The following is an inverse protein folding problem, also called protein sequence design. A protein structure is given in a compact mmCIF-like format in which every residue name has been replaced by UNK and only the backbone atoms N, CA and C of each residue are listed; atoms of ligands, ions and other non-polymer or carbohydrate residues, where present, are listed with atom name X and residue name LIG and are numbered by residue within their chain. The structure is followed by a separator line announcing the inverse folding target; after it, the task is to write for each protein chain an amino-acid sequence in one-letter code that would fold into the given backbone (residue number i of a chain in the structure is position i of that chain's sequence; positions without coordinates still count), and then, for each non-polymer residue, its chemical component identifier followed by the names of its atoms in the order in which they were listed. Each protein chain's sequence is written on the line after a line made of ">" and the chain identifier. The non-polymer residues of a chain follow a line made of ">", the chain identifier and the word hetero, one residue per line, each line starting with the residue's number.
data_IF_153234070294
#
_entry.id   IF_153234070294
#
_cell.length_a   1.000
_cell.length_b   1.000
_cell.length_c   1.000
_cell.angle_alpha   90.00
_cell.angle_beta   90.00
_cell.angle_gamma   90.00
#
_symmetry.space_group_name_H-M   'P 1'
#
loop_
_entity.id
_entity.type
_entity.pdbx_description
1 polymer ?
#
# COMPACT_ATOMS: atom_id res chain seq x y z
N UNK A 1 -0.23 -0.63 -28.31
CA UNK A 1 -0.82 -0.33 -27.31
C UNK A 1 -0.50 -0.09 -26.61
N UNK A 2 -1.08 -0.55 -27.24
CA UNK A 2 -1.38 0.34 -25.89
C UNK A 2 -0.29 0.67 -25.14
N UNK A 3 -0.27 1.69 -25.23
CA UNK A 3 0.38 1.49 -23.69
C UNK A 3 -0.73 1.62 -22.47
N UNK A 4 -0.31 0.29 -21.67
CA UNK A 4 -0.71 0.72 -20.47
C UNK A 4 -0.35 1.72 -19.57
N UNK A 5 -1.39 2.70 -19.15
CA UNK A 5 -1.32 3.83 -18.64
C UNK A 5 -1.39 3.48 -17.25
N UNK A 6 0.35 3.01 -16.78
CA UNK A 6 -0.55 2.56 -14.93
C UNK A 6 0.98 2.96 -14.33
N UNK A 7 1.07 3.39 -13.18
CA UNK A 7 1.57 4.42 -12.62
C UNK A 7 1.64 4.70 -11.22
N UNK A 8 2.17 4.61 -9.62
CA UNK A 8 1.48 5.15 -8.89
C UNK A 8 2.03 6.84 -8.58
N UNK A 9 0.85 7.48 -8.48
CA UNK A 9 0.41 8.77 -8.22
C UNK A 9 1.38 8.98 -6.40
N UNK A 10 2.48 9.84 -6.17
CA UNK A 10 2.23 10.44 -4.56
C UNK A 10 1.61 11.89 -4.75
N UNK A 11 1.22 11.66 -4.00
CA UNK A 11 0.15 13.04 -3.79
C UNK A 11 0.82 13.43 -3.05
N UNK A 12 0.81 14.90 -3.31
CA UNK A 12 1.16 16.23 -2.20
C UNK A 12 0.18 16.71 -1.43
N UNK A 13 0.78 17.53 -0.46
CA UNK A 13 -0.89 18.39 0.67
C UNK A 13 -1.80 18.82 -0.55
N UNK A 14 -0.95 19.32 -1.67
CA UNK A 14 -1.98 20.21 -2.18
C UNK A 14 -2.80 19.68 -2.68
N UNK A 15 -2.33 18.68 -3.45
CA UNK A 15 -3.25 17.23 -3.97
C UNK A 15 -4.56 16.65 -3.03
N UNK A 16 -4.01 17.17 -1.68
CA UNK A 16 -5.08 15.86 -1.05
C UNK A 16 -6.34 16.31 -0.64
N UNK A 17 -6.92 17.69 -0.73
CA UNK A 17 -8.07 17.96 -1.25
C UNK A 17 -8.80 17.57 -2.47
N UNK A 18 -8.33 16.87 -3.50
CA UNK A 18 -8.45 16.21 -4.45
C UNK A 18 -9.12 14.97 -4.34
N UNK A 19 -8.76 14.08 -3.59
CA UNK A 19 -8.75 13.01 -3.30
C UNK A 19 -9.93 13.07 -2.97
N UNK A 20 -11.05 13.76 -2.69
CA UNK A 20 -12.42 13.68 -2.38
C UNK A 20 -13.37 13.21 -4.06
N UNK A 21 -12.84 13.88 -4.64
CA UNK A 21 -13.49 13.10 -6.48
C UNK A 21 -12.87 12.47 -6.69
N UNK A 22 -11.78 11.83 -6.56
CA UNK A 22 -10.47 10.93 -7.22
C UNK A 22 -11.35 9.61 -6.68
N UNK A 23 -11.56 9.56 -5.71
CA UNK A 23 -12.10 8.94 -4.72
C UNK A 23 -13.65 8.43 -4.07
N UNK A 24 -14.38 9.41 -4.91
CA UNK A 24 -15.92 9.33 -4.61
C UNK A 24 -16.35 7.84 -5.29
N UNK A 25 -16.11 7.18 -5.73
CA UNK A 25 -17.00 6.08 -6.09
C UNK A 25 -15.77 4.30 -5.92
N UNK A 26 -16.11 3.77 -4.94
CA UNK A 26 -15.50 2.44 -5.19
C UNK A 26 -14.78 2.83 -3.76
N UNK A 27 -14.68 3.60 -3.23
CA UNK A 27 -13.54 3.87 -1.98
C UNK A 27 -14.12 4.38 -0.58
N UNK A 28 -14.40 3.29 0.48
CA UNK A 28 -15.00 3.43 1.92
C UNK A 28 -14.14 4.77 2.74
N UNK A 29 -12.93 4.60 2.73
CA UNK A 29 -12.36 5.47 3.50
C UNK A 29 -12.23 6.48 3.26
N UNK A 30 -12.23 7.81 4.34
CA UNK A 30 -12.15 9.61 3.83
C UNK A 30 -10.32 9.45 3.31
N UNK A 31 -10.09 9.36 1.90
CA UNK A 31 -8.95 9.49 2.00
C UNK A 31 -7.87 11.19 1.78
N UNK A 32 -9.03 11.77 1.89
CA UNK A 32 -8.80 13.27 2.59
C UNK A 32 -8.13 13.58 3.75
N UNK A 33 -7.91 12.50 4.94
CA UNK A 33 -7.73 12.79 6.14
C UNK A 33 -6.68 11.90 6.06
N UNK A 34 -5.87 12.63 7.19
CA UNK A 34 -4.32 12.24 6.90
C UNK A 34 -4.25 11.69 8.21
N UNK A 35 -3.30 10.49 8.42
CA UNK A 35 -2.94 9.79 9.70
C UNK A 35 -2.05 9.80 10.24
N UNK A 36 -1.01 11.17 9.95
CA UNK A 36 0.48 11.70 10.59
C UNK A 36 0.97 12.80 9.71
N UNK A 37 1.34 13.98 10.04
CA UNK A 37 2.10 14.83 9.66
C UNK A 37 3.05 14.79 8.59
N UNK A 38 3.96 13.13 8.77
CA UNK A 38 4.76 12.63 7.48
C UNK A 38 3.92 11.13 6.97
N UNK A 39 3.04 11.65 6.64
CA UNK A 39 2.18 10.05 5.84
C UNK A 39 2.40 10.50 4.54
N UNK A 40 2.72 9.83 3.82
CA UNK A 40 2.78 9.37 1.93
C UNK A 40 1.34 8.85 2.03
N UNK A 41 0.91 9.37 1.08
CA UNK A 41 -0.32 8.71 0.24
C UNK A 41 0.00 8.90 -0.86
N UNK A 42 -0.20 7.77 -1.53
CA UNK A 42 0.05 6.95 -3.09
C UNK A 42 -0.92 6.41 -3.58
N UNK A 43 -1.64 6.67 -4.54
CA UNK A 43 -2.61 5.97 -5.80
C UNK A 43 -2.10 5.22 -6.78
N UNK A 44 -2.66 4.19 -6.93
CA UNK A 44 -1.99 2.85 -7.81
C UNK A 44 -3.36 3.77 -9.34
N UNK A 45 -2.79 3.74 -10.23
CA UNK A 45 -3.64 4.65 -11.36
C UNK A 45 -3.31 3.78 -12.47
N UNK A 46 -4.82 2.89 -13.24
CA UNK A 46 -4.37 2.24 -14.29
C UNK A 46 -5.73 2.99 -15.14
N UNK A 47 -5.03 3.38 -16.29
CA UNK A 47 -5.64 3.95 -17.48
C UNK A 47 -6.75 5.60 -17.12
N UNK A 48 -5.85 5.74 -16.06
CA UNK A 48 -6.51 7.06 -15.67
C UNK A 48 -7.35 7.27 -14.51
N UNK A 49 -7.62 5.77 -14.37
CA UNK A 49 -8.46 5.35 -12.62
C UNK A 49 -7.49 5.46 -11.85
N UNK A 50 -7.82 5.80 -10.40
CA UNK A 50 -7.41 5.16 -9.38
C UNK A 50 -7.87 4.28 -8.98
N UNK A 51 -7.43 3.45 -8.85
CA UNK A 51 -7.63 2.06 -8.29
C UNK A 51 -7.41 1.23 -7.07
N UNK A 52 -6.32 2.09 -6.41
CA UNK A 52 -5.89 1.30 -5.24
C UNK A 52 -5.20 2.51 -4.64
N UNK A 53 -5.12 2.90 -3.51
CA UNK A 53 -4.70 3.84 -2.58
C UNK A 53 -3.93 3.05 -1.61
N UNK A 54 -2.96 3.68 -0.86
CA UNK A 54 -2.29 3.37 0.15
C UNK A 54 -1.85 4.64 1.30
N UNK A 55 -1.82 4.71 2.24
CA UNK A 55 -1.25 5.58 3.44
C UNK A 55 -0.07 5.24 4.01
N UNK A 56 1.21 5.51 4.25
CA UNK A 56 2.16 4.89 5.24
C UNK A 56 2.90 6.04 5.27
N UNK A 57 3.69 5.61 6.55
CA UNK A 57 4.08 7.24 7.35
C UNK A 57 5.74 5.85 7.49
N UNK A 58 6.83 6.94 6.86
CA UNK A 58 8.46 5.72 7.25
C UNK A 58 8.91 6.38 8.41
N UNK A 59 8.96 5.31 9.66
CA UNK A 59 9.59 5.24 11.16
C UNK A 59 11.13 5.20 10.98
N UNK A 60 12.08 6.21 10.66
CA UNK A 60 13.39 6.30 10.75
C UNK A 60 14.33 5.76 11.66
N UNK A 61 13.53 6.08 12.89
CA UNK A 61 13.92 5.71 14.47
C UNK A 61 14.14 4.15 14.44
N UNK A 62 13.04 3.40 13.82
CA UNK A 62 12.97 2.45 14.03
C UNK A 62 13.16 1.44 12.80
N UNK A 63 13.19 1.77 11.42
CA UNK A 63 13.71 1.22 10.13
C UNK A 63 12.83 0.75 9.53
N UNK A 64 11.06 1.10 9.28
CA UNK A 64 10.25 0.50 9.02
C UNK A 64 9.45 1.18 8.64
N UNK A 65 8.30 1.31 7.23
CA UNK A 65 7.30 1.50 6.99
C UNK A 65 6.28 0.99 7.52
N UNK A 66 5.19 2.20 8.32
CA UNK A 66 3.85 1.76 9.23
C UNK A 66 2.73 2.11 8.11
N UNK A 67 2.12 1.51 7.52
CA UNK A 67 0.83 1.21 6.79
C UNK A 67 -0.51 1.65 7.76
N UNK A 68 -0.87 3.06 7.18
CA UNK A 68 -2.28 3.21 7.97
C UNK A 68 -3.36 3.16 7.08
N UNK A 69 -3.46 2.94 5.98
CA UNK A 69 -4.73 2.48 5.46
C UNK A 69 -4.27 2.29 4.05
N UNK A 70 -5.09 0.81 3.77
CA UNK A 70 -5.06 0.17 1.88
C UNK A 70 -6.42 0.37 1.65
N UNK A 71 -6.99 0.67 0.36
CA UNK A 71 -7.65 0.23 -0.24
C UNK A 71 -7.71 0.19 -1.37
N UNK A 72 -8.45 -0.78 -1.88
CA UNK A 72 -8.41 -1.25 -3.62
C UNK A 72 -9.78 -0.94 -3.76
N UNK A 73 -10.38 -0.42 -4.98
CA UNK A 73 -11.51 0.30 -5.41
C UNK A 73 -12.00 -1.13 -5.58
N UNK A 74 -13.68 -0.97 -5.26
CA UNK A 74 -14.63 -1.61 -5.17
C UNK A 74 -15.09 -2.66 -6.18
N UNK A 75 -14.22 -2.02 -7.78
CA UNK A 75 -15.06 -2.92 -8.75
C UNK A 75 -13.50 -3.36 -9.45
N UNK A 76 -12.70 -3.10 -8.59
CA UNK A 76 -11.20 -3.78 -9.22
C UNK A 76 -10.63 -4.55 -8.02
N UNK A 77 -11.39 -5.05 -6.83
CA UNK A 77 -10.54 -6.24 -5.68
C UNK A 77 -10.17 -7.33 -7.31
N UNK A 78 -10.08 -8.46 -6.14
CA UNK A 78 -9.38 -9.63 -6.63
C UNK A 78 -8.76 -9.66 -7.65
N UNK A 79 -7.86 -8.70 -8.37
CA UNK A 79 -6.67 -8.89 -9.15
C UNK A 79 -5.53 -8.42 -8.71
N UNK A 80 -5.37 -8.55 -7.50
CA UNK A 80 -3.67 -8.67 -7.06
C UNK A 80 -3.43 -6.73 -6.82
N UNK A 81 -4.17 -6.30 -6.98
CA UNK A 81 -3.80 -4.81 -6.57
C UNK A 81 -3.40 -4.28 -5.28
N UNK A 82 -3.90 -5.10 -4.41
CA UNK A 82 -3.13 -4.63 -2.82
C UNK A 82 -2.14 -5.26 -2.91
N UNK A 83 -1.67 -6.19 -3.49
CA UNK A 83 -0.51 -6.76 -3.47
C UNK A 83 0.76 -5.72 -3.89
N UNK A 84 -0.04 -5.09 -5.21
CA UNK A 84 1.28 -4.22 -5.92
C UNK A 84 1.02 -3.06 -5.00
N UNK A 85 -0.18 -2.78 -4.50
CA UNK A 85 0.33 -1.44 -3.20
C UNK A 85 1.35 -1.70 -2.15
N UNK A 86 1.02 -3.40 -1.54
CA UNK A 86 2.24 -3.45 -0.89
C UNK A 86 3.79 -3.36 -0.79
N UNK A 87 3.71 -3.98 -2.08
CA UNK A 87 5.08 -4.19 -2.69
C UNK A 87 5.89 -2.84 -3.03
N UNK A 88 4.93 -1.68 -3.43
CA UNK A 88 5.55 -0.37 -3.64
C UNK A 88 5.89 0.15 -1.90
N UNK A 89 5.33 0.00 -1.14
CA UNK A 89 5.93 0.37 -0.01
C UNK A 89 7.13 -0.21 1.00
N UNK A 90 6.93 -1.64 0.39
CA UNK A 90 7.97 -2.31 0.08
C UNK A 90 9.22 -1.85 -0.40
N UNK A 91 9.22 -1.69 -1.58
CA UNK A 91 10.20 -0.89 -2.32
C UNK A 91 10.82 0.31 -1.56
N UNK A 92 9.46 0.84 -1.26
CA UNK A 92 10.17 2.31 -0.30
C UNK A 92 10.64 2.08 0.59
N UNK A 93 10.72 0.93 1.71
CA UNK A 93 11.39 0.50 2.89
C UNK A 93 12.84 0.23 2.37
N UNK A 94 13.16 -0.88 1.11
CA UNK A 94 14.42 -0.73 0.77
C UNK A 94 14.93 0.26 0.45
N UNK A 95 14.56 1.33 -0.14
CA UNK A 95 15.44 2.72 -0.98
C UNK A 95 15.39 3.30 0.67
N UNK A 96 15.40 3.05 1.29
CA UNK A 96 14.66 4.64 2.67
C UNK A 96 16.39 3.38 3.59
N UNK A 97 16.51 2.27 3.20
CA UNK A 97 17.50 1.11 4.07
C UNK A 97 16.89 0.62 5.47
N UNK A 98 15.35 0.95 5.11
CA UNK A 98 15.04 -0.02 5.90
C UNK A 98 15.36 -1.80 6.33
N UNK A 99 15.90 -2.28 4.94
CA UNK A 99 15.79 -3.77 4.68
C UNK A 99 14.43 -4.24 4.40
N UNK A 100 13.74 -3.24 3.36
CA UNK A 100 12.41 -3.73 3.47
C UNK A 100 11.40 -3.69 4.77
N UNK A 101 11.41 -3.60 5.60
CA UNK A 101 10.43 -3.53 6.94
C UNK A 101 9.19 -2.86 7.00
N UNK A 102 8.18 -3.44 7.12
CA UNK A 102 6.76 -2.94 7.18
C UNK A 102 6.09 -3.67 8.00
N UNK A 103 5.01 -2.53 8.52
CA UNK A 103 3.88 -2.93 9.62
C UNK A 103 2.53 -2.24 9.22
N UNK A 104 1.82 -3.29 9.56
CA UNK A 104 0.34 -2.72 9.42
C UNK A 104 -0.44 -2.94 10.62
N UNK A 105 -1.44 -2.50 11.12
CA UNK A 105 -2.62 -3.44 11.84
C UNK A 105 -3.80 -3.93 11.32
N UNK A 106 -3.88 -4.94 11.52
CA UNK A 106 -5.01 -5.27 10.27
C UNK A 106 -6.31 -5.49 11.30
N UNK A 107 -7.68 -5.06 10.62
CA UNK A 107 -8.84 -6.08 10.95
C UNK A 107 -8.57 -6.92 11.59
N UNK A 108 -10.06 -7.50 12.77
CA UNK A 108 -9.24 -9.34 13.00
C UNK A 108 -9.94 -9.84 11.64
N UNK A 109 -10.81 -9.38 10.90
CA UNK A 109 -11.30 -10.17 10.19
C UNK A 109 -9.90 -10.42 8.91
N UNK A 110 -9.34 -9.58 8.90
CA UNK A 110 -8.30 -9.23 7.83
C UNK A 110 -6.88 -9.95 7.93
N UNK A 111 -6.65 -10.55 9.38
CA UNK A 111 -5.58 -10.73 9.83
C UNK A 111 -4.93 -12.31 9.33
N UNK A 112 -5.60 -12.87 8.71
CA UNK A 112 -4.85 -14.30 8.08
C UNK A 112 -4.67 -13.99 6.79
N UNK A 113 -5.78 -13.33 5.90
CA UNK A 113 -5.65 -12.96 4.53
C UNK A 113 -4.72 -12.19 4.46
N UNK A 114 -3.67 -11.02 5.28
CA UNK A 114 -2.46 -10.66 4.83
C UNK A 114 -1.21 -11.94 5.20
N UNK A 115 -1.06 -12.63 6.25
CA UNK A 115 -0.40 -13.60 6.60
C UNK A 115 -0.20 -14.28 5.01
N UNK A 116 -1.66 -15.02 4.94
CA UNK A 116 -1.70 -16.23 3.79
C UNK A 116 -1.47 -15.63 2.88
N UNK A 117 -1.90 -14.63 2.57
CA UNK A 117 -1.72 -14.00 1.00
C UNK A 117 -0.51 -13.06 0.82
N UNK A 118 0.16 -12.77 1.50
CA UNK A 118 1.44 -11.67 1.07
C UNK A 118 2.50 -12.27 2.26
N UNK A 119 2.24 -13.28 2.94
CA UNK A 119 3.62 -13.56 3.69
C UNK A 119 3.98 -12.46 4.20
N UNK A 120 2.99 -11.76 5.49
CA UNK A 120 3.12 -11.13 6.79
C UNK A 120 3.35 -11.81 7.98
N UNK A 121 4.19 -11.80 9.10
CA UNK A 121 3.87 -12.47 9.98
C UNK A 121 2.91 -11.65 11.17
N UNK A 122 2.03 -12.24 12.35
CA UNK A 122 1.32 -11.49 13.47
C UNK A 122 2.11 -11.70 14.48
N UNK A 123 2.46 -10.14 15.03
CA UNK A 123 3.30 -10.20 16.36
C UNK A 123 2.43 -10.84 17.75
N UNK A 124 2.71 -12.00 18.28
CA UNK A 124 2.15 -12.19 19.40
C UNK A 124 0.65 -12.53 18.83
N UNK A 125 -0.55 -11.81 19.40
CA UNK A 125 -1.33 -11.92 20.02
C UNK A 125 -2.64 -10.76 19.79
N UNK A 126 -1.49 -10.09 18.70
CA UNK A 126 -2.10 -8.47 18.74
C UNK A 126 -2.41 -8.92 16.90
N UNK A 127 -2.72 -7.13 16.93
CA UNK A 127 -3.63 -6.83 15.26
C UNK A 127 -2.77 -6.84 14.36
N UNK A 128 -0.99 -6.47 14.79
CA UNK A 128 -0.25 -5.93 14.14
C UNK A 128 0.68 -6.93 13.21
N UNK A 129 0.93 -6.92 11.87
CA UNK A 129 0.94 -7.31 10.62
C UNK A 129 2.72 -7.27 10.67
N UNK A 130 3.96 -8.10 10.65
CA UNK A 130 5.07 -7.76 10.36
C UNK A 130 5.36 -8.02 9.01
N UNK A 131 5.74 -7.45 7.87
CA UNK A 131 6.73 -7.83 6.77
C UNK A 131 7.86 -8.01 6.63
N UNK A 132 9.01 -8.87 6.80
CA UNK A 132 10.26 -8.32 7.00
C UNK A 132 11.11 -8.35 5.55
N UNK A 133 12.30 -8.50 5.58
CA UNK A 133 13.20 -8.62 3.97
C UNK A 133 12.91 -9.30 3.25
N UNK A 134 12.45 -10.60 3.63
CA UNK A 134 12.04 -12.26 2.58
C UNK A 134 10.67 -11.88 2.30
N UNK A 135 9.50 -11.18 3.12
CA UNK A 135 8.23 -11.14 2.97
C UNK A 135 8.57 -9.93 1.62
N UNK A 136 9.03 -9.42 2.08
CA UNK A 136 8.95 -7.87 1.30
C UNK A 136 9.41 -7.89 -0.20
N UNK A 137 10.67 -9.18 -0.38
CA UNK A 137 11.25 -9.23 -1.15
C UNK A 137 10.27 -9.88 -2.21
N UNK A 138 9.68 -11.21 -1.68
CA UNK A 138 8.82 -11.37 -2.01
C UNK A 138 7.71 -10.58 -3.03
N UNK A 139 7.59 -9.74 -2.41
CA UNK A 139 5.88 -8.75 -2.75
C UNK A 139 6.42 -8.22 -3.83
N UNK A 140 7.67 -7.63 -3.53
CA UNK A 140 8.50 -6.76 -4.99
C UNK A 140 8.24 -7.58 -6.33
N UNK A 141 9.34 -8.85 -5.80
CA UNK A 141 9.40 -9.97 -7.25
C UNK A 141 8.04 -10.49 -7.78
N UNK A 142 6.86 -10.70 -6.75
CA UNK A 142 5.66 -11.30 -7.27
C UNK A 142 5.02 -9.80 -8.15
N UNK A 143 4.79 -8.64 -7.75
CA UNK A 143 4.01 -7.15 -8.11
C UNK A 143 4.34 -6.78 -8.97
N UNK A 144 5.84 -6.26 -8.82
CA UNK A 144 6.69 -4.97 -9.17
C UNK A 144 7.25 -5.42 -10.30
N UNK A 145 8.23 -7.05 -10.30
CA UNK A 145 9.06 -7.16 -11.43
C UNK A 145 8.08 -8.02 -12.43
N UNK A 146 7.34 -8.55 -12.19
CA UNK A 146 6.48 -9.65 -12.87
C UNK A 146 5.40 -8.82 -13.20
N UNK A 147 4.43 -8.42 -13.11
CA UNK A 147 3.42 -8.35 -13.51
C UNK A 147 2.72 -7.15 -14.26
N UNK A 148 3.29 -5.56 -13.88
CA UNK A 148 2.95 -4.95 -14.93
C UNK A 148 3.64 -4.14 -15.66
N UNK A 149 3.98 -4.88 -16.66
CA UNK A 149 4.41 -5.06 -17.71
C UNK A 149 3.05 -4.73 -19.08
#
# INVERSE_FOLDING_TARGET
>A
MAMRETFFWDFSQEDIPTLSDLTSEGFEFDWTAISSPNAITSGFVIQGEVSGMIEFTPEPTDYYNFIHKLEVRMDKRNQGIAGVLLAYVAQDAFNRGFEGFMMLISKTALRDFYVSRYGGSRIGNTNREIFNTVASQGLIDRFLKGGLD
#
